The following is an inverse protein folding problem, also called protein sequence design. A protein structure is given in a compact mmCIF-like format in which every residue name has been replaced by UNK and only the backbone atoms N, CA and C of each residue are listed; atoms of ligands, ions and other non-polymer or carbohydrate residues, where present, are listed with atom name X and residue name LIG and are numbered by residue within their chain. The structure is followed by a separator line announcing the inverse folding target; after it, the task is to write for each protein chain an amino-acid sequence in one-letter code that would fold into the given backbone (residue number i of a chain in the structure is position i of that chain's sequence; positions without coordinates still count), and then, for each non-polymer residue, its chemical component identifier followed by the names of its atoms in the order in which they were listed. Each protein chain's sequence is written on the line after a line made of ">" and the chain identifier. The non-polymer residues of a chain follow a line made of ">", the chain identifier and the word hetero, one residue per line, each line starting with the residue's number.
data_IF_025467245541
#
_entry.id   IF_025467245541
#
_cell.length_a   1.000
_cell.length_b   1.000
_cell.length_c   1.000
_cell.angle_alpha   90.00
_cell.angle_beta   90.00
_cell.angle_gamma   90.00
#
_symmetry.space_group_name_H-M   'P 1'
#
loop_
_entity.id
_entity.type
_entity.pdbx_description
1 polymer ?
#
# COMPACT_ATOMS: atom_id res chain seq x y z
N UNK A 1 -44.13 17.54 -19.35
CA UNK A 1 -42.78 16.20 -18.87
C UNK A 1 -41.43 16.97 -18.78
N UNK A 2 -41.31 17.19 -17.54
CA UNK A 2 -39.68 17.21 -17.93
C UNK A 2 -39.37 15.80 -16.95
N UNK A 3 -38.12 15.25 -17.72
CA UNK A 3 -37.57 14.53 -17.56
C UNK A 3 -36.32 14.51 -17.08
N UNK A 4 -36.21 14.20 -15.39
CA UNK A 4 -35.27 14.28 -14.43
C UNK A 4 -34.05 12.94 -14.70
N UNK A 5 -33.41 13.44 -15.62
CA UNK A 5 -31.93 12.16 -14.93
C UNK A 5 -31.48 12.29 -14.57
N UNK A 6 -31.51 11.98 -13.46
CA UNK A 6 -30.42 12.16 -12.56
C UNK A 6 -29.26 11.32 -12.69
N UNK A 7 -28.57 12.45 -13.03
CA UNK A 7 -26.79 11.81 -13.07
C UNK A 7 -26.62 11.54 -11.99
N UNK A 8 -26.71 10.19 -11.65
CA UNK A 8 -26.18 9.44 -10.57
C UNK A 8 -24.47 9.98 -10.26
N UNK A 9 -23.87 11.27 -10.27
CA UNK A 9 -22.58 11.30 -9.70
C UNK A 9 -22.01 9.59 -9.98
N UNK A 10 -21.10 9.69 -10.29
CA UNK A 10 -20.38 8.36 -10.25
C UNK A 10 -19.34 8.27 -9.50
N UNK A 11 -19.47 7.83 -8.28
CA UNK A 11 -18.60 8.44 -7.07
C UNK A 11 -17.06 7.66 -7.43
N UNK A 12 -16.49 9.01 -7.35
CA UNK A 12 -14.80 8.99 -8.21
C UNK A 12 -14.17 8.40 -6.65
N UNK A 13 -13.65 7.33 -7.02
CA UNK A 13 -12.03 6.85 -6.15
C UNK A 13 -10.60 7.05 -6.60
N UNK A 14 -9.79 7.19 -5.19
CA UNK A 14 -8.67 7.73 -5.82
C UNK A 14 -7.77 6.30 -4.98
N UNK A 15 -6.39 5.98 -6.21
CA UNK A 15 -5.73 5.32 -4.84
C UNK A 15 -4.22 6.09 -5.08
N UNK A 16 -3.92 5.88 -3.93
CA UNK A 16 -3.33 7.07 -3.60
C UNK A 16 -1.67 6.26 -2.89
N UNK A 17 -0.70 7.15 -2.90
CA UNK A 17 0.43 6.55 -2.39
C UNK A 17 1.03 7.23 -1.05
N UNK A 18 0.68 6.81 -0.20
CA UNK A 18 0.85 7.36 1.16
C UNK A 18 1.84 7.04 1.89
N UNK A 19 2.85 8.36 2.71
CA UNK A 19 3.93 7.92 3.34
C UNK A 19 4.23 8.58 4.64
N UNK A 20 4.50 8.23 5.76
CA UNK A 20 4.26 8.43 6.84
C UNK A 20 5.73 8.60 7.75
N UNK A 21 6.32 9.09 8.55
CA UNK A 21 7.44 9.38 9.27
C UNK A 21 7.68 8.21 9.96
N UNK A 22 8.26 6.69 10.38
CA UNK A 22 8.93 6.36 11.21
C UNK A 22 9.90 7.26 11.73
N UNK A 23 10.26 7.28 13.37
CA UNK A 23 11.15 7.43 14.68
C UNK A 23 12.34 6.22 14.34
N UNK A 24 12.98 6.27 14.04
CA UNK A 24 13.82 5.06 13.99
C UNK A 24 15.48 5.74 14.39
N UNK A 25 15.87 5.36 15.44
CA UNK A 25 17.55 6.53 16.12
C UNK A 25 17.51 8.07 15.08
N UNK A 26 18.11 8.79 14.90
CA UNK A 26 18.85 10.43 14.67
C UNK A 26 17.87 10.26 13.58
N UNK A 27 17.26 9.90 13.12
CA UNK A 27 17.27 10.33 11.64
C UNK A 27 15.18 9.51 11.39
N UNK A 28 14.71 10.01 10.07
CA UNK A 28 12.68 9.80 10.17
C UNK A 28 12.48 9.17 8.87
N UNK A 29 13.33 8.05 8.93
CA UNK A 29 12.85 6.86 7.80
C UNK A 29 11.36 7.14 7.85
N UNK A 30 11.22 7.00 5.73
CA UNK A 30 9.10 6.91 6.09
C UNK A 30 8.95 5.69 5.92
N UNK A 31 7.94 5.33 6.05
CA UNK A 31 6.94 3.93 5.19
C UNK A 31 6.13 4.34 4.19
N UNK A 32 6.24 3.64 3.47
CA UNK A 32 5.33 3.52 2.25
C UNK A 32 4.43 2.95 2.08
N UNK A 33 3.11 2.94 1.93
CA UNK A 33 1.69 2.49 2.26
C UNK A 33 0.73 2.99 0.66
N UNK A 34 -0.47 1.96 0.67
CA UNK A 34 -1.09 2.42 -0.52
C UNK A 34 -2.83 2.34 0.26
N UNK A 35 -3.39 3.34 -0.39
CA UNK A 35 -4.65 3.37 -0.17
C UNK A 35 -5.66 3.51 -0.97
N UNK A 36 -7.05 2.87 -0.98
CA UNK A 36 -7.99 3.20 -1.75
C UNK A 36 -8.41 4.15 -0.74
N UNK A 37 -9.22 5.46 -1.69
CA UNK A 37 -9.77 6.91 -0.92
C UNK A 37 -10.88 6.95 -1.45
N UNK A 38 -12.19 7.24 -0.80
CA UNK A 38 -13.12 7.92 -1.87
C UNK A 38 -13.29 8.85 -2.74
N UNK A 39 -13.65 10.06 -2.71
CA UNK A 39 -13.80 11.12 -3.50
C UNK A 39 -13.56 12.43 -2.18
N UNK A 40 -13.71 12.45 -0.78
CA UNK A 40 -13.28 12.84 -0.10
C UNK A 40 -12.24 12.76 0.96
N UNK A 41 -11.50 11.39 0.42
CA UNK A 41 -10.22 11.36 0.55
C UNK A 41 -10.41 10.32 1.77
N UNK A 42 -12.05 9.72 2.24
CA UNK A 42 -11.81 9.22 3.49
C UNK A 42 -11.06 7.52 3.30
N UNK A 43 -10.36 6.48 3.72
CA UNK A 43 -9.62 5.58 3.18
C UNK A 43 -10.87 5.05 3.82
N UNK A 44 -10.53 3.67 2.12
CA UNK A 44 -12.01 2.57 2.23
C UNK A 44 -11.02 1.18 2.73
N UNK A 45 -10.01 1.03 1.86
CA UNK A 45 -8.80 0.02 2.09
C UNK A 45 -7.29 0.49 1.78
N UNK A 46 -6.55 0.32 2.95
CA UNK A 46 -5.29 0.13 2.56
C UNK A 46 -4.27 -1.10 2.48
N UNK A 47 -2.87 -1.19 2.02
CA UNK A 47 -2.24 -1.82 1.68
C UNK A 47 -0.93 -1.54 2.38
N UNK A 48 -0.59 -2.74 3.33
CA UNK A 48 0.80 -2.47 4.22
C UNK A 48 1.88 -3.07 3.78
N UNK A 49 3.29 -3.04 3.49
CA UNK A 49 4.04 -3.69 3.27
C UNK A 49 4.49 -4.15 5.01
N UNK A 50 5.43 -5.36 5.34
CA UNK A 50 5.84 -5.35 7.04
C UNK A 50 6.38 -7.28 6.75
N UNK A 51 6.28 -7.67 7.73
CA UNK A 51 6.52 -9.50 7.97
C UNK A 51 5.89 -9.61 8.97
N UNK A 52 6.23 -11.02 8.26
CA UNK A 52 4.72 -11.91 9.95
C UNK A 52 5.76 -12.52 10.51
N UNK A 53 5.13 -12.84 12.30
CA UNK A 53 6.08 -13.28 13.28
C UNK A 53 6.25 -14.86 12.67
N UNK A 54 6.84 -15.72 14.07
CA UNK A 54 6.57 -16.89 13.34
C UNK A 54 5.12 -17.64 13.78
N UNK A 55 4.22 -16.94 14.58
CA UNK A 55 2.73 -17.73 14.97
C UNK A 55 2.17 -17.24 14.02
N UNK A 56 2.75 -16.58 12.56
CA UNK A 56 1.70 -16.12 11.46
C UNK A 56 1.20 -15.07 11.69
N UNK A 57 1.01 -13.93 12.99
CA UNK A 57 0.65 -13.11 13.08
C UNK A 57 1.02 -11.90 11.87
N UNK A 58 0.52 -10.64 11.79
CA UNK A 58 1.67 -9.77 11.18
C UNK A 58 2.00 -8.07 12.12
N UNK A 59 3.10 -8.54 11.77
CA UNK A 59 4.00 -7.39 12.88
C UNK A 59 4.69 -5.91 12.21
N UNK A 60 5.11 -5.26 12.13
CA UNK A 60 5.86 -4.10 11.78
C UNK A 60 7.19 -4.54 12.23
N UNK A 61 7.26 -4.47 13.74
CA UNK A 61 8.63 -5.30 14.10
C UNK A 61 9.23 -6.44 13.84
N UNK A 62 8.75 -7.30 13.25
CA UNK A 62 8.75 -8.53 12.80
C UNK A 62 10.24 -8.78 12.10
N UNK A 63 11.15 -8.01 12.24
CA UNK A 63 12.10 -8.01 11.32
C UNK A 63 13.08 -9.05 10.83
N UNK A 64 12.60 -10.32 11.24
CA UNK A 64 13.08 -11.57 11.33
C UNK A 64 12.11 -12.46 10.63
N UNK A 65 10.88 -11.92 10.03
CA UNK A 65 10.14 -12.94 9.38
C UNK A 65 9.72 -12.61 7.83
N UNK A 66 9.61 -13.22 7.28
CA UNK A 66 9.14 -13.40 5.71
C UNK A 66 8.26 -11.82 5.40
N UNK A 67 8.54 -11.31 4.37
CA UNK A 67 8.02 -10.06 3.39
C UNK A 67 6.73 -10.77 3.84
N UNK A 68 5.57 -9.48 3.57
CA UNK A 68 4.27 -9.80 3.12
C UNK A 68 3.79 -8.42 3.29
N UNK A 69 2.60 -8.42 2.44
CA UNK A 69 1.52 -7.18 2.12
C UNK A 69 0.32 -7.52 3.15
N UNK A 70 -0.71 -6.43 3.47
CA UNK A 70 -1.35 -7.03 4.37
C UNK A 70 -2.87 -5.71 4.01
N UNK A 71 -3.88 -6.36 3.38
CA UNK A 71 -4.86 -5.62 3.01
C UNK A 71 -5.71 -5.23 4.59
N UNK A 72 -6.05 -4.20 4.81
CA UNK A 72 -6.83 -3.47 5.76
C UNK A 72 -8.40 -3.03 5.14
N UNK A 73 -9.38 -3.52 4.94
CA UNK A 73 -10.56 -3.03 4.71
C UNK A 73 -11.35 -2.52 5.80
N UNK A 74 -11.50 -1.31 5.67
CA UNK A 74 -11.93 0.14 7.10
C UNK A 74 -13.57 -0.47 8.00
N UNK A 75 -14.54 -0.94 5.99
CA UNK A 75 -15.62 -1.40 6.96
C UNK A 75 -15.49 -2.74 7.79
N UNK A 76 -15.01 -3.32 7.72
CA UNK A 76 -14.75 -4.71 8.64
C UNK A 76 -13.45 -4.91 9.58
N UNK A 77 -13.26 -3.79 10.39
CA UNK A 77 -12.45 -3.23 10.75
C UNK A 77 -11.97 -4.34 11.68
N UNK A 78 -11.18 -4.79 12.05
CA UNK A 78 -10.74 -5.47 13.56
C UNK A 78 -9.61 -4.63 14.04
N UNK A 79 -9.37 -4.57 15.40
CA UNK A 79 -8.12 -3.40 15.68
C UNK A 79 -6.90 -4.64 15.99
N UNK A 80 -7.40 -5.91 16.53
CA UNK A 80 -7.00 -6.70 17.46
C UNK A 80 -5.70 -7.38 16.73
N UNK A 81 -6.17 -7.24 15.06
CA UNK A 81 -5.43 -8.10 14.27
C UNK A 81 -5.08 -7.21 12.82
N UNK A 82 -5.30 -6.42 13.12
CA UNK A 82 -4.80 -5.14 12.13
C UNK A 82 -4.73 -3.63 12.85
N UNK A 83 -3.65 -4.03 13.78
CA UNK A 83 -3.64 -2.61 13.94
C UNK A 83 -3.44 -1.03 13.23
N UNK A 84 -3.78 -0.04 13.53
CA UNK A 84 -4.17 1.04 12.88
C UNK A 84 -3.20 1.00 11.64
N UNK A 85 -4.00 1.03 10.65
CA UNK A 85 -3.61 1.41 8.95
C UNK A 85 -4.57 2.61 9.35
N UNK A 86 -4.30 3.80 9.45
CA UNK A 86 -4.64 4.59 9.23
C UNK A 86 -3.93 5.61 8.19
N UNK A 87 -4.66 6.40 6.84
CA UNK A 87 -3.49 7.43 6.45
C UNK A 87 -3.59 8.94 7.72
N UNK A 88 -2.53 8.78 8.42
CA UNK A 88 -2.37 8.98 9.72
C UNK A 88 -2.09 10.60 8.86
N UNK A 89 -2.62 11.45 10.31
CA UNK A 89 -2.20 12.38 9.91
C UNK A 89 -0.81 13.57 9.57
N UNK A 90 -0.27 12.95 10.03
CA UNK A 90 1.03 13.38 9.44
C UNK A 90 1.76 12.71 8.67
N UNK A 91 1.32 11.63 7.17
CA UNK A 91 0.82 11.00 6.35
C UNK A 91 0.86 11.85 5.01
N UNK A 92 2.10 12.04 3.89
CA UNK A 92 1.95 12.66 2.74
C UNK A 92 1.41 11.39 1.81
N UNK A 93 0.61 12.01 0.73
CA UNK A 93 -0.10 11.45 -0.05
C UNK A 93 -0.03 11.72 -1.13
N UNK A 94 0.53 11.13 -2.56
CA UNK A 94 -0.01 11.28 -3.91
C UNK A 94 -0.57 10.53 -4.30
N UNK A 95 -2.25 11.05 -5.29
CA UNK A 95 -2.25 10.35 -5.89
C UNK A 95 -1.83 9.22 -7.13
N UNK A 96 -2.22 8.53 -7.37
CA UNK A 96 -1.40 7.60 -8.62
C UNK A 96 -2.19 7.58 -9.28
N UNK A 97 -3.31 7.16 -8.87
CA UNK A 97 -4.97 6.99 -9.73
C UNK A 97 -6.17 7.69 -9.30
N UNK A 98 -7.01 8.47 -10.69
CA UNK A 98 -8.23 8.68 -9.92
C UNK A 98 -9.22 8.20 -10.97
N UNK A 99 -10.21 7.29 -10.60
CA UNK A 99 -11.18 7.09 -11.79
C UNK A 99 -12.54 6.42 -11.20
N UNK A 100 -13.25 5.54 -11.76
CA UNK A 100 -14.30 5.31 -11.85
C UNK A 100 -13.91 3.56 -10.89
N UNK A 101 -15.69 2.94 -10.40
CA UNK A 101 -15.02 1.54 -9.51
C UNK A 101 -14.32 1.08 -9.99
N UNK A 102 -14.90 0.11 -11.23
CA UNK A 102 -14.33 -0.59 -12.17
C UNK A 102 -12.74 -1.00 -12.64
N UNK A 103 -12.33 0.83 -13.00
CA UNK A 103 -10.51 0.73 -13.22
C UNK A 103 -10.18 1.01 -12.05
N UNK A 104 -10.55 1.14 -11.00
CA UNK A 104 -10.23 1.28 -9.51
C UNK A 104 -9.74 -0.38 -9.09
N UNK A 105 -11.23 -1.35 -8.88
CA UNK A 105 -11.06 -2.70 -9.46
C UNK A 105 -9.48 -3.18 -9.72
N UNK A 106 -9.75 -3.46 -11.24
CA UNK A 106 -8.91 -3.60 -11.88
C UNK A 106 -7.21 -3.32 -11.32
N UNK A 107 -7.32 -2.21 -11.15
CA UNK A 107 -5.97 -1.70 -10.95
C UNK A 107 -5.52 -2.42 -9.10
N UNK A 108 -6.37 -2.23 -8.41
CA UNK A 108 -6.01 -2.79 -6.90
C UNK A 108 -6.03 -4.20 -6.74
N UNK A 109 -6.68 -4.95 -7.91
CA UNK A 109 -6.80 -6.85 -7.94
C UNK A 109 -5.44 -7.13 -8.68
N UNK A 110 -4.83 -6.04 -8.81
CA UNK A 110 -3.04 -6.30 -9.60
C UNK A 110 -2.03 -6.05 -8.43
N UNK A 111 -2.51 -5.17 -7.20
CA UNK A 111 -2.00 -5.25 -6.41
C UNK A 111 -2.10 -6.42 -5.50
N UNK A 112 -3.30 -6.94 -5.05
CA UNK A 112 -3.45 -8.17 -4.52
C UNK A 112 -2.48 -8.91 -4.78
N UNK A 113 -2.40 -9.39 -5.98
CA UNK A 113 -2.19 -10.77 -6.61
C UNK A 113 -0.44 -10.46 -6.49
N UNK A 114 0.04 -9.11 -6.23
CA UNK A 114 1.48 -9.21 -6.09
C UNK A 114 1.24 -9.33 -4.29
N UNK A 115 0.59 -8.97 -3.73
CA UNK A 115 0.84 -9.21 -2.16
C UNK A 115 0.77 -10.49 -1.86
N UNK A 116 -0.09 -11.61 -2.59
CA UNK A 116 -0.03 -12.76 -2.83
C UNK A 116 1.06 -13.70 -3.06
N UNK A 117 1.52 -13.10 -4.14
CA UNK A 117 3.27 -13.66 -4.42
C UNK A 117 4.21 -13.16 -3.66
N UNK A 118 4.46 -11.37 -3.12
CA UNK A 118 5.36 -11.45 -1.91
C UNK A 118 5.21 -12.61 -0.83
N UNK A 119 4.08 -13.00 -0.42
CA UNK A 119 3.71 -13.64 1.01
C UNK A 119 4.56 -15.42 0.27
N UNK A 120 4.17 -15.81 -1.09
CA UNK A 120 4.15 -17.03 -1.06
C UNK A 120 5.87 -16.81 -1.59
N UNK A 121 6.66 -15.79 -1.92
CA UNK A 121 8.26 -16.00 -2.31
C UNK A 121 9.04 -15.72 -0.51
N UNK A 122 8.34 -15.75 0.30
CA UNK A 122 8.76 -16.20 1.77
C UNK A 122 10.31 -15.15 1.58
N UNK A 123 9.99 -14.01 1.33
CA UNK A 123 11.54 -13.35 0.90
C UNK A 123 11.52 -13.07 2.46
N UNK A 124 13.30 -13.21 2.93
CA UNK A 124 13.82 -12.33 4.19
C UNK A 124 13.72 -10.88 4.29
N UNK A 125 12.91 -10.31 5.33
CA UNK A 125 13.36 -8.91 5.29
C UNK A 125 14.45 -7.89 5.86
N UNK A 126 15.44 -7.49 5.21
CA UNK A 126 16.53 -6.32 4.74
C UNK A 126 15.65 -4.78 4.90
N UNK A 127 16.25 -4.25 5.69
CA UNK A 127 15.69 -2.80 6.23
C UNK A 127 16.58 -1.70 4.77
N UNK A 128 17.72 -1.93 4.09
CA UNK A 128 17.76 -1.34 3.29
C UNK A 128 17.52 -1.57 1.61
N UNK A 129 16.43 -2.54 1.75
CA UNK A 129 16.62 -3.07 -0.24
C UNK A 129 14.95 -3.78 0.22
N UNK A 130 14.83 -4.78 0.79
CA UNK A 130 13.91 -5.99 1.09
C UNK A 130 12.82 -5.41 2.13
N UNK A 131 12.05 -4.51 1.96
CA UNK A 131 11.23 -3.80 3.20
C UNK A 131 9.81 -3.50 3.10
N UNK A 132 8.94 -2.82 3.97
CA UNK A 132 8.17 -2.62 3.39
C UNK A 132 7.89 -1.36 2.60
N UNK A 133 8.54 -0.47 2.23
CA UNK A 133 8.88 0.36 1.40
C UNK A 133 9.15 -0.10 -0.17
N UNK A 134 9.66 -1.30 -0.33
CA UNK A 134 9.81 -2.38 -1.60
C UNK A 134 8.66 -2.85 -2.01
N UNK A 135 7.78 -3.18 -0.83
CA UNK A 135 6.73 -3.90 -0.92
C UNK A 135 5.82 -2.92 -1.45
N UNK A 136 5.51 -1.54 -1.03
CA UNK A 136 4.50 -0.37 -1.58
C UNK A 136 5.55 -0.77 -2.74
N UNK A 137 6.86 -0.23 -3.34
CA UNK A 137 6.96 0.04 -4.31
C UNK A 137 6.19 -1.17 -5.73
N UNK A 138 6.35 -2.33 -5.17
CA UNK A 138 6.27 -3.51 -5.60
C UNK A 138 4.54 -3.88 -6.46
N UNK A 139 3.78 -3.22 -5.16
CA UNK A 139 2.65 -3.09 -5.34
C UNK A 139 2.24 -2.11 -6.43
N UNK A 140 2.73 -0.99 -6.48
CA UNK A 140 2.12 0.11 -7.71
C UNK A 140 2.64 -0.69 -8.83
N UNK A 141 3.75 -1.01 -9.12
CA UNK A 141 4.30 -1.91 -10.14
C UNK A 141 3.22 -2.86 -10.93
N UNK A 142 3.12 -3.32 -9.90
CA UNK A 142 1.91 -4.45 -10.51
C UNK A 142 0.80 -3.85 -10.91
N UNK A 143 0.19 -2.61 -10.48
CA UNK A 143 -0.89 -2.04 -11.01
C UNK A 143 -0.40 -1.27 -12.49
N UNK A 144 0.66 -1.32 -13.08
CA UNK A 144 1.21 -0.44 -13.61
C UNK A 144 1.68 1.15 -13.97
N UNK A 145 1.36 1.35 -12.50
CA UNK A 145 1.36 2.56 -12.41
C UNK A 145 3.11 3.41 -11.65
N UNK A 146 3.09 4.31 -11.83
CA UNK A 146 4.45 5.27 -11.68
C UNK A 146 4.67 5.35 -10.41
N UNK A 147 5.73 5.03 -9.66
CA UNK A 147 6.54 5.83 -8.31
C UNK A 147 6.38 6.54 -8.41
N UNK A 148 6.03 7.44 -7.29
CA UNK A 148 6.07 9.08 -6.63
C UNK A 148 7.93 8.70 -6.26
N UNK A 149 8.48 9.70 -7.36
CA UNK A 149 10.40 9.68 -7.06
C UNK A 149 11.10 10.00 -5.94
N UNK A 150 10.13 11.07 -5.58
CA UNK A 150 10.46 12.23 -4.40
C UNK A 150 10.13 11.22 -2.64
N UNK A 151 8.97 10.74 -2.70
CA UNK A 151 8.79 9.68 -1.27
C UNK A 151 9.19 8.33 -1.83
N UNK A 152 10.15 7.65 -2.64
CA UNK A 152 10.70 6.79 -2.87
C UNK A 152 12.54 7.39 -3.32
N UNK A 153 12.77 8.58 -2.07
CA UNK A 153 14.77 8.26 -2.07
C UNK A 153 15.05 7.31 -1.30
N UNK A 154 15.87 7.33 -1.37
CA UNK A 154 16.93 6.20 -0.61
C UNK A 154 16.97 6.43 0.68
N UNK A 155 17.07 8.18 1.21
CA UNK A 155 16.96 9.28 2.16
C UNK A 155 16.17 8.89 3.15
N UNK A 156 14.79 9.01 2.56
CA UNK A 156 13.21 8.75 2.88
C UNK A 156 12.80 7.59 2.91
N UNK A 157 13.00 6.66 2.30
CA UNK A 157 12.06 5.50 1.97
C UNK A 157 13.13 4.20 1.23
N UNK A 158 14.44 4.12 2.16
CA UNK A 158 15.02 3.03 1.86
C UNK A 158 14.76 1.77 1.59
N UNK A 159 14.84 0.93 0.22
CA UNK A 159 14.27 0.06 -0.14
C UNK A 159 12.82 0.63 -1.39
N UNK A 160 12.33 1.75 -1.09
CA UNK A 160 10.98 2.48 -1.84
C UNK A 160 11.44 2.04 -3.43
N UNK A 161 12.99 2.25 -3.74
CA UNK A 161 13.16 1.80 -5.61
C UNK A 161 13.17 0.61 -6.10
N UNK A 162 13.14 -0.52 -4.60
CA UNK A 162 13.38 -2.05 -5.02
C UNK A 162 11.62 -2.60 -5.18
N UNK A 163 12.07 -3.13 -6.21
CA UNK A 163 11.20 -4.00 -6.44
C UNK A 163 11.58 -5.94 -6.60
N UNK A 164 10.59 -6.43 -5.92
CA UNK A 164 10.67 -7.45 -4.94
C UNK A 164 10.72 -8.62 -6.04
N UNK A 165 9.51 -8.60 -6.75
CA UNK A 165 8.99 -9.60 -7.77
C UNK A 165 9.85 -9.17 -9.29
N UNK A 166 10.99 -9.16 -9.70
CA UNK A 166 11.29 -9.37 -10.87
C UNK A 166 10.58 -10.21 -11.83
N UNK A 167 9.94 -9.55 -12.79
CA UNK A 167 9.00 -10.34 -14.18
C UNK A 167 9.61 -11.98 -14.04
N UNK A 168 8.58 -13.34 -13.75
CA UNK A 168 8.93 -14.13 -14.34
C UNK A 168 8.28 -15.07 -12.93
N UNK A 169 7.22 -14.76 -13.52
CA UNK A 169 5.68 -15.74 -12.86
C UNK A 169 4.80 -15.57 -14.06
N UNK A 170 5.02 -16.06 -15.15
CA UNK A 170 4.14 -16.63 -16.04
C UNK A 170 3.60 -18.15 -15.34
#
# INVERSE_FOLDING_TARGET
>A
MAGFESFREIERLKIVFGSWPIRVFASIPFHNFLALVNEAGEPLRELNGGARKPDGTYHYQALSGPLTAIETDYSQRNPLYFPEFSIRPTSRAAVLFEGNAKDINELWSGALTAAQAIERARLRYSPLRRNSNSVAATLVQAMGLALPRAACSVLRAPGGRCVLLNGNAQ
#
